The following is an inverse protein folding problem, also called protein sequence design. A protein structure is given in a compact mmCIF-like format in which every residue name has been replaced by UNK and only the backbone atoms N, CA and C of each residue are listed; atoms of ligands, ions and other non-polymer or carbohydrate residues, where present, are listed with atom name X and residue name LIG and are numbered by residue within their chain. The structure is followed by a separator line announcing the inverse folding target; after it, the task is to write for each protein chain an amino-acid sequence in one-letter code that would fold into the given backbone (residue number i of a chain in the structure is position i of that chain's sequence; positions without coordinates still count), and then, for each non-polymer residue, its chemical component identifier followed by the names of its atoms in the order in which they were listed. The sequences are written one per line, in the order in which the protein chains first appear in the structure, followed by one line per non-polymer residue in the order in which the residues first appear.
data_IF_962007088230
#
_entry.id   IF_962007088230
#
_cell.length_a   1.000
_cell.length_b   1.000
_cell.length_c   1.000
_cell.angle_alpha   90.00
_cell.angle_beta   90.00
_cell.angle_gamma   90.00
#
_symmetry.space_group_name_H-M   'P 1'
#
loop_
_entity.id
_entity.type
_entity.pdbx_description
1 polymer ?
#
# COMPACT_ATOMS: atom_id res chain seq x y z
N UNK A 1 -16.67 20.46 -29.83
CA UNK A 1 -17.29 21.51 -28.72
C UNK A 1 -18.17 21.36 -27.79
N UNK A 2 -17.68 20.70 -26.69
CA UNK A 2 -18.72 20.11 -25.66
C UNK A 2 -18.86 21.00 -24.34
N UNK A 3 -20.66 21.00 -24.54
CA UNK A 3 -21.30 21.90 -23.67
C UNK A 3 -21.34 23.43 -24.03
N UNK A 4 -20.56 24.00 -24.64
CA UNK A 4 -20.76 25.74 -25.36
C UNK A 4 -20.85 26.73 -24.50
N UNK A 5 -20.01 26.30 -23.39
CA UNK A 5 -19.31 26.91 -22.26
C UNK A 5 -18.24 27.07 -22.39
N UNK A 6 -17.96 28.76 -22.54
CA UNK A 6 -16.17 29.44 -22.95
C UNK A 6 -15.12 29.10 -21.78
N UNK A 7 -14.78 28.61 -21.16
CA UNK A 7 -13.64 28.36 -20.21
C UNK A 7 -13.51 29.54 -19.13
N UNK A 8 -13.85 29.52 -18.34
CA UNK A 8 -14.14 30.61 -16.97
C UNK A 8 -15.57 31.34 -17.39
N UNK A 9 -16.40 31.15 -18.09
CA UNK A 9 -17.81 31.52 -18.30
C UNK A 9 -18.74 31.13 -17.05
N UNK A 10 -20.07 32.14 -17.07
CA UNK A 10 -20.57 31.27 -15.96
C UNK A 10 -21.93 30.50 -16.95
N UNK A 11 -21.55 28.44 -15.51
CA UNK A 11 -22.61 27.66 -16.23
C UNK A 11 -23.80 27.81 -16.09
N UNK A 12 -24.71 27.66 -17.24
CA UNK A 12 -26.08 27.81 -17.15
C UNK A 12 -26.92 26.81 -16.77
N UNK A 13 -28.03 27.11 -16.20
CA UNK A 13 -28.87 26.76 -15.40
C UNK A 13 -29.26 25.14 -14.92
N UNK A 14 -29.49 25.06 -16.69
CA UNK A 14 -29.80 23.66 -16.97
C UNK A 14 -28.15 22.95 -17.45
N UNK A 15 -27.09 22.98 -17.36
CA UNK A 15 -26.10 22.66 -17.42
C UNK A 15 -25.82 22.11 -16.07
N UNK A 16 -26.13 23.01 -14.52
CA UNK A 16 -25.28 22.64 -13.44
C UNK A 16 -25.70 21.10 -12.96
N UNK A 17 -26.73 20.50 -13.60
CA UNK A 17 -27.07 18.86 -12.37
C UNK A 17 -25.75 17.91 -13.47
N UNK A 18 -25.47 18.83 -14.86
CA UNK A 18 -24.89 17.44 -15.43
C UNK A 18 -23.36 17.43 -14.78
N UNK A 19 -22.73 18.56 -14.74
CA UNK A 19 -21.49 19.13 -14.24
C UNK A 19 -21.73 18.79 -13.14
N UNK A 20 -22.34 19.05 -12.44
CA UNK A 20 -21.96 18.05 -10.80
C UNK A 20 -22.05 16.77 -10.66
N UNK A 21 -22.74 15.83 -11.57
CA UNK A 21 -22.42 14.89 -11.73
C UNK A 21 -21.68 13.83 -12.16
N UNK A 22 -20.89 15.14 -13.21
CA UNK A 22 -19.68 14.49 -13.94
C UNK A 22 -18.28 14.94 -13.13
N UNK A 23 -18.63 15.61 -12.26
CA UNK A 23 -17.37 16.03 -11.05
C UNK A 23 -17.52 15.03 -9.71
N UNK A 24 -18.79 14.93 -9.72
CA UNK A 24 -19.01 13.70 -8.31
C UNK A 24 -18.33 12.31 -8.96
N UNK A 25 -18.91 11.76 -10.12
CA UNK A 25 -18.30 11.02 -10.87
C UNK A 25 -16.47 10.49 -10.82
N UNK A 26 -15.95 11.94 -11.05
CA UNK A 26 -14.42 12.12 -11.15
C UNK A 26 -13.64 12.05 -9.71
N UNK A 27 -14.50 12.67 -8.93
CA UNK A 27 -14.01 11.97 -7.38
C UNK A 27 -14.38 11.01 -7.17
N UNK A 28 -14.88 9.65 -7.87
CA UNK A 28 -15.38 8.71 -7.17
C UNK A 28 -14.11 7.99 -7.87
N UNK A 29 -14.05 8.64 -9.37
CA UNK A 29 -12.60 7.90 -10.35
C UNK A 29 -11.41 7.92 -9.48
N UNK A 30 -11.13 9.10 -8.87
CA UNK A 30 -10.01 9.50 -8.32
C UNK A 30 -9.58 8.62 -7.08
N UNK A 31 -11.28 8.56 -6.16
CA UNK A 31 -11.13 7.72 -5.30
C UNK A 31 -10.51 6.35 -5.28
N UNK A 32 -11.02 5.93 -6.10
CA UNK A 32 -10.95 4.16 -6.82
C UNK A 32 -9.65 4.27 -6.69
N UNK A 33 -8.96 4.78 -7.93
CA UNK A 33 -7.64 5.23 -8.43
C UNK A 33 -6.52 5.02 -7.52
N UNK A 34 -7.02 6.08 -6.63
CA UNK A 34 -5.80 6.10 -5.35
C UNK A 34 -5.74 4.96 -4.38
N UNK A 35 -7.10 4.37 -3.91
CA UNK A 35 -7.21 3.38 -3.49
C UNK A 35 -6.14 1.60 -4.47
N UNK A 36 -6.76 1.80 -5.48
CA UNK A 36 -5.90 0.44 -6.35
C UNK A 36 -4.37 0.92 -6.30
N UNK A 37 -3.67 1.88 -6.54
CA UNK A 37 -2.54 1.96 -6.56
C UNK A 37 -1.63 1.80 -4.95
N UNK A 38 -2.39 2.09 -4.13
CA UNK A 38 -2.18 1.61 -2.56
C UNK A 38 -1.83 0.35 -2.14
N UNK A 39 -3.48 -0.29 -3.20
CA UNK A 39 -2.88 -2.16 -2.65
C UNK A 39 -2.09 -2.40 -4.00
N UNK A 40 -2.19 -1.96 -5.08
CA UNK A 40 -0.44 -3.07 -5.91
C UNK A 40 0.65 -2.57 -4.83
N UNK A 41 1.04 -1.66 -4.22
CA UNK A 41 2.06 -1.12 -3.46
C UNK A 41 1.83 -2.44 -2.10
N UNK A 42 0.92 -2.56 -1.81
CA UNK A 42 0.84 -3.03 -0.68
C UNK A 42 1.26 -4.71 -0.69
N UNK A 43 0.70 -5.23 -2.07
CA UNK A 43 1.07 -6.50 -2.61
C UNK A 43 2.08 -6.74 -2.86
N UNK A 44 3.33 -5.88 -3.55
CA UNK A 44 4.56 -5.52 -3.82
C UNK A 44 5.00 -5.97 -2.85
N UNK A 45 5.26 -4.80 -1.41
CA UNK A 45 5.74 -5.10 -0.27
C UNK A 45 5.57 -6.17 0.89
N UNK A 46 3.79 -7.27 0.09
CA UNK A 46 3.55 -8.59 0.62
C UNK A 46 4.63 -9.26 -0.15
N UNK A 47 4.92 -9.28 -1.30
CA UNK A 47 5.49 -10.28 -2.09
C UNK A 47 7.13 -9.96 -1.60
N UNK A 48 7.72 -9.22 -1.16
CA UNK A 48 9.29 -8.28 -0.72
C UNK A 48 9.25 -9.52 0.61
N UNK A 49 8.31 -8.93 1.38
CA UNK A 49 8.32 -10.07 2.59
C UNK A 49 7.88 -11.37 2.68
N UNK A 50 7.66 -11.74 1.99
CA UNK A 50 7.14 -13.84 1.93
C UNK A 50 8.72 -14.45 0.95
N UNK A 51 9.39 -13.32 0.21
CA UNK A 51 10.92 -13.64 -0.02
C UNK A 51 12.06 -13.34 0.82
N UNK A 52 11.88 -12.56 2.05
CA UNK A 52 12.93 -12.17 3.01
C UNK A 52 12.32 -13.82 4.43
N UNK A 53 10.85 -13.66 4.49
CA UNK A 53 10.68 -15.34 4.93
C UNK A 53 11.38 -16.56 4.19
N UNK A 54 11.16 -16.70 3.12
CA UNK A 54 11.69 -18.01 2.15
C UNK A 54 13.32 -17.83 2.50
N UNK A 55 14.06 -16.84 2.42
CA UNK A 55 15.60 -16.83 2.59
C UNK A 55 15.66 -17.20 4.05
N UNK A 56 15.21 -16.40 5.27
CA UNK A 56 15.20 -16.68 6.21
C UNK A 56 14.91 -18.54 7.23
N UNK A 57 14.08 -18.95 6.03
CA UNK A 57 13.49 -20.16 6.01
C UNK A 57 14.77 -21.38 5.80
N UNK A 58 15.50 -20.98 4.57
CA UNK A 58 16.30 -21.67 4.01
C UNK A 58 15.16 -22.37 2.85
N UNK A 59 14.76 -22.06 2.54
CA UNK A 59 13.60 -22.50 1.57
C UNK A 59 14.06 -22.64 0.56
N UNK A 60 14.13 -23.51 -0.61
CA UNK A 60 14.10 -23.91 -1.96
C UNK A 60 13.41 -23.15 -2.89
N UNK A 61 11.88 -22.40 -2.43
CA UNK A 61 11.24 -21.76 -3.33
C UNK A 61 12.05 -20.75 -4.46
N UNK A 62 11.80 -20.16 -5.34
CA UNK A 62 12.29 -19.31 -6.51
C UNK A 62 11.37 -18.21 -5.53
N UNK A 63 12.01 -16.88 -5.62
CA UNK A 63 11.88 -15.31 -5.35
C UNK A 63 11.44 -14.98 -6.07
N UNK A 64 10.41 -13.93 -6.33
CA UNK A 64 9.54 -13.45 -6.72
C UNK A 64 10.61 -11.96 -6.91
N UNK A 65 11.43 -11.65 -6.19
CA UNK A 65 11.89 -9.92 -5.90
C UNK A 65 13.29 -10.39 -6.72
N UNK A 66 13.96 -11.03 -7.53
CA UNK A 66 15.32 -11.65 -7.67
C UNK A 66 15.87 -10.32 -7.86
N UNK A 67 15.69 -9.59 -8.78
CA UNK A 67 16.29 -8.10 -8.94
C UNK A 67 16.82 -7.31 -7.72
N UNK A 68 15.86 -7.59 -6.42
CA UNK A 68 16.34 -7.22 -4.74
C UNK A 68 17.33 -7.87 -4.30
N UNK A 69 17.80 -9.03 -4.93
CA UNK A 69 18.23 -10.27 -3.85
C UNK A 69 19.34 -9.95 -2.70
N UNK A 70 19.93 -8.82 -3.36
CA UNK A 70 21.36 -8.36 -2.56
C UNK A 70 20.61 -7.81 -1.13
N UNK A 71 19.50 -6.99 -0.88
CA UNK A 71 18.72 -6.27 -0.44
C UNK A 71 17.44 -7.54 0.42
N UNK A 72 17.17 -8.16 0.21
CA UNK A 72 16.85 -9.21 0.32
C UNK A 72 17.83 -10.00 1.53
N UNK A 73 18.66 -10.37 0.62
CA UNK A 73 19.36 -11.35 1.83
C UNK A 73 19.92 -9.85 3.08
N UNK A 74 20.26 -8.98 2.65
CA UNK A 74 20.34 -8.17 4.24
C UNK A 74 19.36 -8.40 4.54
N UNK A 75 17.89 -8.13 4.58
CA UNK A 75 16.88 -7.80 5.46
C UNK A 75 16.65 -9.08 6.21
N UNK A 76 16.73 -10.19 5.22
CA UNK A 76 16.57 -11.29 5.93
C UNK A 76 17.58 -11.77 7.46
N UNK A 77 19.08 -11.43 6.65
CA UNK A 77 19.82 -11.49 7.89
C UNK A 77 19.83 -10.01 9.41
N UNK A 78 18.95 -9.37 9.12
CA UNK A 78 19.09 -8.17 10.05
C UNK A 78 17.52 -8.51 10.97
N UNK A 79 16.29 -9.22 10.47
CA UNK A 79 15.30 -9.06 11.13
C UNK A 79 15.17 -11.17 11.67
N UNK A 80 14.68 -10.89 12.30
CA UNK A 80 13.83 -12.63 12.95
C UNK A 80 12.28 -12.68 11.90
N UNK A 81 12.51 -14.03 11.73
CA UNK A 81 11.41 -14.63 11.17
C UNK A 81 9.92 -14.21 11.68
N UNK A 82 9.79 -14.07 13.29
CA UNK A 82 8.76 -13.52 13.47
C UNK A 82 8.31 -12.06 13.55
N UNK A 83 9.05 -11.11 13.56
CA UNK A 83 9.65 -10.06 13.28
C UNK A 83 8.91 -9.66 11.58
N UNK A 84 9.17 -10.79 10.66
CA UNK A 84 9.05 -10.92 9.34
C UNK A 84 7.86 -10.98 9.05
N UNK A 85 7.04 -11.76 10.21
CA UNK A 85 5.63 -12.24 9.64
C UNK A 85 4.23 -11.32 10.69
N UNK A 86 5.33 -10.68 11.64
CA UNK A 86 4.53 -9.39 12.07
C UNK A 86 4.22 -8.20 10.86
N UNK A 87 5.37 -8.08 10.04
CA UNK A 87 5.02 -6.82 9.00
C UNK A 87 3.75 -7.57 7.86
N UNK A 88 3.71 -8.76 7.61
CA UNK A 88 3.43 -9.64 6.79
C UNK A 88 1.53 -9.09 7.08
N UNK A 89 1.39 -9.21 8.29
CA UNK A 89 0.33 -9.40 8.99
C UNK A 89 -0.07 -8.12 9.06
N UNK A 90 0.64 -6.75 9.28
CA UNK A 90 0.47 -5.49 9.70
C UNK A 90 0.11 -4.93 7.83
N UNK A 91 0.81 -5.76 7.33
CA UNK A 91 0.52 -4.95 5.92
C UNK A 91 -0.89 -6.00 5.25
N UNK A 92 -1.34 -7.20 5.58
CA UNK A 92 -2.97 -7.51 5.20
C UNK A 92 -4.04 -7.02 6.42
N UNK A 93 -3.30 -6.46 7.22
CA UNK A 93 -4.48 -5.56 8.31
C UNK A 93 -4.43 -4.15 7.53
N UNK A 94 -3.68 -3.65 7.45
CA UNK A 94 -3.79 -2.35 6.34
C UNK A 94 -4.60 -2.69 4.86
N UNK A 95 -4.51 -3.32 4.78
CA UNK A 95 -5.33 -3.45 3.08
C UNK A 95 -6.56 -3.43 3.56
N UNK A 96 -7.14 -4.74 4.41
CA UNK A 96 -8.50 -4.56 4.86
C UNK A 96 -9.39 -3.79 5.94
N UNK A 97 -8.35 -2.61 6.41
CA UNK A 97 -8.48 -1.51 6.79
C UNK A 97 -9.14 -0.33 5.46
N UNK A 98 -8.14 -0.47 4.68
CA UNK A 98 -8.29 0.59 3.79
C UNK A 98 -9.51 0.16 2.35
N UNK A 99 -9.50 -1.05 2.29
CA UNK A 99 -11.08 -1.64 1.67
C UNK A 99 -12.28 -1.61 2.22
N UNK A 100 -12.34 -1.45 4.21
CA UNK A 100 -13.40 -1.09 4.96
C UNK A 100 -13.58 0.12 5.46
N UNK A 101 -12.83 1.10 4.20
CA UNK A 101 -13.05 2.49 4.13
C UNK A 101 -11.79 3.44 5.33
N UNK A 102 -11.03 2.92 5.92
CA UNK A 102 -10.40 3.51 6.57
C UNK A 102 -9.63 4.60 5.68
N UNK A 103 -9.40 5.67 6.03
CA UNK A 103 -8.18 6.48 5.60
C UNK A 103 -6.59 6.16 5.11
N UNK A 104 -6.35 6.23 4.21
CA UNK A 104 -5.36 5.86 3.68
C UNK A 104 -4.31 5.45 4.49
N UNK A 105 -3.64 7.19 4.83
CA UNK A 105 -2.75 7.50 5.80
C UNK A 105 -2.95 7.04 6.75
N UNK A 106 -4.02 7.16 7.81
CA UNK A 106 -4.14 6.36 9.25
C UNK A 106 -3.94 5.07 8.93
N UNK A 107 -4.12 4.25 8.22
CA UNK A 107 -4.01 2.78 7.65
C UNK A 107 -2.62 2.37 7.66
N UNK A 108 -1.64 3.15 6.73
CA UNK A 108 -0.65 2.75 6.67
C UNK A 108 0.63 3.26 8.08
N UNK A 109 -0.15 4.35 8.33
CA UNK A 109 0.67 4.94 9.05
C UNK A 109 0.18 4.12 10.71
N UNK A 110 -0.40 3.24 10.91
CA UNK A 110 -0.68 2.39 12.04
C UNK A 110 0.35 0.94 11.39
N UNK A 111 0.26 0.58 10.04
CA UNK A 111 0.82 -0.57 9.55
C UNK A 111 2.81 -0.25 9.77
N UNK A 112 3.31 0.98 9.10
CA UNK A 112 4.36 1.31 9.85
C UNK A 112 4.67 1.27 11.19
N UNK A 113 3.87 1.84 12.24
CA UNK A 113 4.42 1.94 13.46
C UNK A 113 4.67 0.28 14.36
N UNK A 114 3.42 -0.57 13.79
CA UNK A 114 4.03 -2.23 13.78
C UNK A 114 5.03 -2.21 13.65
N UNK A 115 5.37 -2.68 11.98
CA UNK A 115 6.13 -2.57 11.62
C UNK A 115 8.07 -2.01 11.96
N UNK A 116 7.89 -1.00 12.37
CA UNK A 116 8.73 -0.57 12.87
C UNK A 116 9.33 -0.48 14.55
N UNK A 117 8.17 -1.26 15.19
CA UNK A 117 8.13 -1.42 16.90
C UNK A 117 8.55 -3.42 16.57
N UNK A 118 8.12 -3.93 15.70
CA UNK A 118 8.52 -5.59 15.29
C UNK A 118 10.42 -5.17 15.02
N UNK A 119 10.71 -4.29 14.28
CA UNK A 119 12.55 -4.32 13.93
C UNK A 119 12.95 -3.58 14.98
N UNK A 120 12.39 -3.04 16.22
CA UNK A 120 13.43 -3.24 17.27
C UNK A 120 13.74 -4.21 17.46
N UNK A 121 12.96 -5.71 18.23
CA UNK A 121 12.90 -6.25 18.64
C UNK A 121 14.02 -7.52 17.46
N UNK A 122 14.89 -7.05 16.39
CA UNK A 122 15.93 -7.67 15.90
C UNK A 122 16.78 -8.00 17.09
N UNK A 123 17.38 -9.66 16.40
CA UNK A 123 18.34 -10.51 16.71
C UNK A 123 19.36 -9.77 17.22
N UNK A 124 19.16 -10.48 19.32
CA UNK A 124 20.02 -9.84 19.98
C UNK A 124 20.97 -8.40 20.18
N UNK A 125 20.42 -7.44 20.38
CA UNK A 125 21.18 -6.45 20.98
C UNK A 125 22.03 -6.72 22.45
N UNK A 126 22.05 -8.13 22.77
CA UNK A 126 22.35 -8.65 23.90
C UNK A 126 23.65 -8.84 23.20
N UNK A 127 25.31 -8.27 23.79
CA UNK A 127 26.27 -7.81 24.00
C UNK A 127 26.40 -7.29 25.56
#
# INVERSE_FOLDING_TARGET
RSLGVEPGGTVPPALRGQLRQLEEDQKRRATRSLRDGIDRILVDLQSLYRDVMMLQLGSASELVNLELLDRLQALSAHSTPAATLAAMDAVQAARERIDGNVAPALALEAMLTTILRGTAARKGTDL
#
